data_IF_204686003392
#
_entry.id   IF_204686003392
#
_cell.length_a   1.000
_cell.length_b   1.000
_cell.length_c   1.000
_cell.angle_alpha   90.00
_cell.angle_beta   90.00
_cell.angle_gamma   90.00
#
_symmetry.space_group_name_H-M   'P 1'
#
loop_
_entity.id
_entity.type
_entity.pdbx_description
1 polymer ?
#
# COMPACT_ATOMS: atom_id res chain seq x y z
N UNK A 1 -25.68 9.94 4.41
CA UNK A 1 -24.94 9.20 3.26
C UNK A 1 -24.13 10.18 2.80
N UNK A 2 -23.63 11.38 3.27
CA UNK A 2 -22.14 12.20 3.10
C UNK A 2 -20.97 11.87 4.02
N UNK A 3 -20.70 11.22 4.85
CA UNK A 3 -19.90 10.76 6.20
C UNK A 3 -18.97 10.31 5.07
N UNK A 4 -18.87 8.99 4.31
CA UNK A 4 -18.18 7.81 3.74
C UNK A 4 -17.43 9.05 2.81
N UNK A 5 -17.73 9.70 2.18
CA UNK A 5 -17.56 10.59 1.14
C UNK A 5 -16.65 11.65 1.68
N UNK A 6 -17.11 12.31 2.77
CA UNK A 6 -16.38 13.28 3.56
C UNK A 6 -15.12 12.89 4.54
N UNK A 7 -15.29 11.28 4.46
CA UNK A 7 -14.10 10.43 5.06
C UNK A 7 -13.02 10.33 4.03
N UNK A 8 -13.25 10.05 3.23
CA UNK A 8 -12.30 9.65 1.97
C UNK A 8 -11.40 11.34 0.94
N UNK A 9 -12.16 12.27 1.39
CA UNK A 9 -11.78 13.51 1.47
C UNK A 9 -11.15 14.20 2.21
N UNK A 10 -11.40 13.26 3.46
CA UNK A 10 -10.74 14.00 4.68
C UNK A 10 -9.15 13.33 4.70
N UNK A 11 -8.81 11.81 4.47
CA UNK A 11 -8.04 11.02 4.32
C UNK A 11 -6.89 11.58 3.03
N UNK A 12 -7.23 11.72 1.79
CA UNK A 12 -7.07 12.09 0.51
C UNK A 12 -6.45 13.43 0.98
N UNK A 13 -6.94 14.71 1.50
CA UNK A 13 -6.65 15.92 1.73
C UNK A 13 -5.30 15.69 3.07
N UNK A 14 -5.17 14.74 3.84
CA UNK A 14 -4.25 14.43 4.75
C UNK A 14 -2.95 13.75 4.39
N UNK A 15 -3.21 12.93 3.36
CA UNK A 15 -2.36 12.07 2.40
C UNK A 15 -1.44 13.35 1.95
N UNK A 16 -2.52 13.98 0.88
CA UNK A 16 -1.63 15.38 -0.03
C UNK A 16 -1.02 16.21 1.03
N UNK A 17 -1.13 16.03 2.24
CA UNK A 17 -0.26 17.38 2.69
C UNK A 17 1.11 16.78 3.31
N UNK A 18 1.05 15.28 3.59
CA UNK A 18 1.50 14.47 3.86
C UNK A 18 3.19 14.54 3.11
N UNK A 19 2.66 13.97 1.58
CA UNK A 19 3.01 13.76 0.58
C UNK A 19 3.95 15.17 0.43
N UNK A 20 3.05 16.27 0.39
CA UNK A 20 3.14 17.50 -0.30
C UNK A 20 4.70 18.39 0.63
N UNK A 21 4.60 17.68 1.97
CA UNK A 21 5.74 18.66 2.70
C UNK A 21 6.65 17.63 2.43
N UNK A 22 6.32 16.37 2.44
CA UNK A 22 7.91 15.74 2.14
C UNK A 22 8.55 16.15 0.60
N UNK A 23 7.45 16.40 -0.40
CA UNK A 23 8.43 16.85 -1.69
C UNK A 23 8.79 17.76 -1.63
N UNK A 24 8.31 18.67 -0.96
CA UNK A 24 8.67 20.22 -0.57
C UNK A 24 9.83 20.27 0.26
N UNK A 25 10.20 19.91 0.68
CA UNK A 25 11.49 19.46 1.69
C UNK A 25 12.28 18.82 1.06
N UNK A 26 12.43 17.87 0.08
CA UNK A 26 13.28 17.70 -0.79
C UNK A 26 13.76 18.56 -2.00
N UNK A 27 12.97 19.19 -2.34
CA UNK A 27 13.42 19.99 -3.23
C UNK A 27 13.87 21.46 -2.50
N UNK A 28 13.37 21.97 -1.05
CA UNK A 28 13.97 22.85 -0.54
C UNK A 28 15.39 22.50 0.12
N UNK A 29 15.57 21.38 0.24
CA UNK A 29 16.59 20.14 0.57
C UNK A 29 18.03 20.47 -0.73
N UNK A 30 17.34 20.39 -1.75
CA UNK A 30 18.02 20.63 -2.87
C UNK A 30 18.86 21.89 -3.09
N UNK A 31 17.95 23.08 -2.83
CA UNK A 31 17.75 24.21 -3.10
C UNK A 31 18.68 24.83 -2.40
N UNK A 32 19.17 24.19 -0.74
CA UNK A 32 19.95 24.85 -0.04
C UNK A 32 21.67 24.51 -0.59
N UNK A 33 21.77 23.07 -1.40
CA UNK A 33 23.04 22.45 -1.50
C UNK A 33 23.22 23.59 -2.92
N UNK A 34 22.88 23.92 -3.51
CA UNK A 34 23.01 24.35 -5.16
C UNK A 34 22.62 25.78 -4.94
N UNK A 35 22.71 26.71 -4.00
CA UNK A 35 22.73 27.86 -2.96
C UNK A 35 23.92 28.38 -3.00
N UNK A 36 24.96 29.32 -3.54
CA UNK A 36 26.12 29.57 -3.16
C UNK A 36 25.72 30.57 -1.87
N UNK A 37 26.82 30.72 -1.28
CA UNK A 37 26.41 31.80 -0.01
C UNK A 37 26.62 31.30 1.47
N UNK A 38 26.79 32.11 2.41
CA UNK A 38 26.83 32.14 4.01
C UNK A 38 25.89 30.84 4.16
N UNK A 39 25.87 30.41 5.66
CA UNK A 39 24.81 29.14 5.96
C UNK A 39 23.22 30.02 6.20
N UNK A 40 23.25 31.61 6.67
CA UNK A 40 22.01 31.99 7.16
C UNK A 40 21.31 32.64 5.48
N UNK A 41 22.07 32.79 4.85
CA UNK A 41 21.74 33.25 3.53
C UNK A 41 20.76 31.95 2.71
N UNK A 42 21.75 31.08 2.69
CA UNK A 42 20.76 29.51 2.42
C UNK A 42 20.11 29.18 2.99
N UNK A 43 19.70 29.27 4.30
CA UNK A 43 18.69 28.64 4.86
C UNK A 43 17.57 29.69 4.66
N UNK A 44 17.56 30.73 4.53
CA UNK A 44 16.72 31.80 4.43
C UNK A 44 15.97 31.49 3.00
N UNK A 45 17.12 31.42 1.40
CA UNK A 45 16.29 31.07 0.48
C UNK A 45 15.49 29.66 0.56
N UNK A 46 16.54 28.84 1.00
CA UNK A 46 15.44 27.54 1.17
C UNK A 46 14.12 27.50 1.91
N UNK A 47 13.86 28.08 3.33
CA UNK A 47 12.85 28.70 3.45
C UNK A 47 11.90 28.90 2.93
N UNK A 48 11.90 30.19 2.06
CA UNK A 48 11.33 30.77 0.97
C UNK A 48 10.68 29.99 -0.18
N UNK A 49 11.84 28.98 -0.25
CA UNK A 49 11.51 27.97 -1.33
C UNK A 49 10.48 27.19 -1.45
N UNK A 50 10.32 26.39 0.05
CA UNK A 50 9.49 25.85 1.01
C UNK A 50 8.31 26.59 0.83
N UNK A 51 8.37 27.54 1.08
CA UNK A 51 6.67 28.44 1.50
C UNK A 51 5.87 29.24 0.49
N UNK A 52 6.26 29.21 -0.89
CA UNK A 52 6.22 29.32 -2.24
C UNK A 52 5.63 28.25 -3.12
N UNK A 53 6.50 27.01 -2.65
CA UNK A 53 6.26 25.82 -3.60
C UNK A 53 5.31 24.51 -2.49
N UNK A 54 4.98 24.75 -1.56
CA UNK A 54 4.13 23.85 -0.71
C UNK A 54 2.52 23.84 -0.89
N UNK A 55 1.82 24.94 -0.94
CA UNK A 55 0.56 25.32 -1.41
C UNK A 55 0.47 24.42 -2.91
N UNK A 56 1.53 24.70 -3.75
CA UNK A 56 0.95 24.47 -5.24
C UNK A 56 1.30 22.97 -5.35
N UNK A 57 2.40 22.57 -4.65
CA UNK A 57 2.75 20.94 -5.02
C UNK A 57 1.55 19.71 -4.13
N UNK A 58 0.85 20.26 -2.83
CA UNK A 58 -0.01 20.27 -1.97
C UNK A 58 -1.51 19.64 -2.91
N UNK A 59 -1.37 20.98 -3.99
CA UNK A 59 -2.16 20.86 -4.51
C UNK A 59 -2.60 19.80 -5.92
N UNK A 60 -1.34 19.77 -6.47
CA UNK A 60 -1.06 18.61 -7.39
C UNK A 60 -0.91 17.43 -6.67
N UNK A 61 -0.75 17.16 -5.75
CA UNK A 61 -0.51 15.82 -5.12
C UNK A 61 -1.97 15.02 -4.96
N UNK A 62 -2.90 16.48 -4.55
CA UNK A 62 -4.12 15.98 -4.05
C UNK A 62 -5.10 15.97 -5.23
N UNK A 63 -4.94 16.71 -6.20
CA UNK A 63 -5.10 16.50 -7.50
C UNK A 63 -4.89 15.01 -8.49
N UNK A 64 -3.64 14.76 -8.52
CA UNK A 64 -3.10 13.26 -8.14
C UNK A 64 -3.63 11.76 -7.57
N UNK A 65 -3.62 12.35 -6.30
CA UNK A 65 -4.39 11.19 -5.87
C UNK A 65 -5.88 11.13 -5.64
N UNK A 66 -6.60 12.50 -5.92
CA UNK A 66 -8.40 12.22 -6.42
C UNK A 66 -8.13 11.82 -7.95
N UNK A 67 -7.08 11.59 -8.94
CA UNK A 67 -7.77 11.23 -10.03
C UNK A 67 -8.23 9.53 -10.12
N UNK A 68 -7.45 9.18 -9.00
CA UNK A 68 -7.94 7.75 -9.11
C UNK A 68 -9.17 7.24 -8.91
N UNK A 69 -9.91 8.43 -7.72
CA UNK A 69 -11.06 8.61 -7.05
C UNK A 69 -12.13 9.14 -8.41
N UNK A 70 -12.28 9.74 -9.33
CA UNK A 70 -12.82 9.96 -10.46
C UNK A 70 -14.21 9.20 -10.95
N UNK A 71 -15.11 9.80 -11.28
CA UNK A 71 -16.12 8.74 -12.14
C UNK A 71 -15.70 8.88 -13.28
N UNK A 72 -15.45 7.70 -14.36
CA UNK A 72 -15.10 7.50 -15.29
C UNK A 72 -16.45 8.72 -16.43
N UNK A 73 -17.39 8.26 -16.13
CA UNK A 73 -18.45 9.34 -17.11
C UNK A 73 -18.62 10.89 -16.73
N UNK A 74 -18.56 10.88 -15.25
CA UNK A 74 -19.24 12.99 -15.30
C UNK A 74 -17.68 13.22 -14.63
N UNK A 75 -16.76 12.75 -14.81
CA UNK A 75 -15.57 13.31 -14.16
C UNK A 75 -15.28 13.76 -12.54
N UNK A 76 -16.50 13.53 -12.16
CA UNK A 76 -16.91 13.92 -10.32
C UNK A 76 -15.72 13.42 -9.42
N UNK A 77 -14.61 13.88 -8.95
CA UNK A 77 -13.82 13.92 -7.94
C UNK A 77 -14.55 13.16 -6.93
N UNK A 78 -14.39 12.33 -6.24
CA UNK A 78 -14.90 11.91 -4.72
C UNK A 78 -15.99 11.79 -5.10
N UNK A 79 -16.66 11.40 -6.00
CA UNK A 79 -18.05 10.54 -5.93
C UNK A 79 -18.14 9.01 -6.10
N UNK A 80 -17.70 8.37 -6.00
CA UNK A 80 -17.50 7.03 -6.20
C UNK A 80 -17.88 6.44 -4.96
N UNK A 81 -18.75 5.22 -5.02
CA UNK A 81 -18.83 4.40 -4.38
C UNK A 81 -19.02 3.12 -4.17
N UNK A 82 -18.36 1.81 -3.45
CA UNK A 82 -18.45 0.42 -4.08
C UNK A 82 -19.70 -0.06 -3.29
N UNK A 83 -20.24 -0.48 -4.78
CA UNK A 83 -22.18 -1.01 -4.06
C UNK A 83 -21.53 -2.25 -4.00
N UNK A 84 -21.05 -3.51 -4.67
CA UNK A 84 -21.23 -4.45 -4.40
C UNK A 84 -19.34 -5.58 -4.95
N UNK A 85 -19.40 -6.05 -4.15
CA UNK A 85 -17.98 -6.98 -4.19
C UNK A 85 -18.12 -8.31 -5.04
N UNK A 86 -18.51 -9.14 -5.51
CA UNK A 86 -18.23 -10.00 -6.39
C UNK A 86 -17.11 -11.07 -6.56
N UNK A 87 -17.05 -12.61 -5.87
CA UNK A 87 -15.84 -12.78 -5.62
C UNK A 87 -15.83 -14.20 -6.74
N UNK A 88 -15.18 -15.14 -7.40
CA UNK A 88 -15.59 -15.68 -8.19
C UNK A 88 -13.99 -16.66 -7.96
N UNK A 89 -14.24 -18.03 -7.14
CA UNK A 89 -13.48 -19.21 -7.26
C UNK A 89 -12.97 -19.30 -8.46
N UNK A 90 -11.22 -19.11 -8.83
CA UNK A 90 -10.71 -19.54 -10.00
C UNK A 90 -9.98 -20.66 -9.78
N UNK A 91 -9.36 -21.52 -9.04
CA UNK A 91 -8.55 -22.29 -8.77
C UNK A 91 -7.86 -22.18 -7.09
N UNK A 92 -8.09 -23.29 -6.93
CA UNK A 92 -6.98 -24.10 -5.43
C UNK A 92 -5.98 -25.30 -5.85
N UNK A 93 -4.17 -24.88 -5.62
CA UNK A 93 -3.66 -25.39 -5.77
C UNK A 93 -2.64 -25.93 -4.53
N UNK A 94 -2.65 -27.19 -4.28
CA UNK A 94 -2.03 -27.40 -3.20
C UNK A 94 -0.28 -27.32 -3.16
N UNK A 95 0.24 -26.65 -2.67
CA UNK A 95 1.63 -26.63 -2.22
C UNK A 95 1.49 -26.36 -1.40
N UNK A 96 3.43 -27.33 -1.12
CA UNK A 96 4.30 -27.30 0.00
C UNK A 96 5.96 -26.66 -0.04
N UNK A 97 6.53 -26.52 1.30
CA UNK A 97 7.45 -25.88 1.34
C UNK A 97 8.50 -26.93 2.37
N UNK A 98 9.73 -27.66 2.03
CA UNK A 98 10.55 -28.09 2.64
C UNK A 98 11.64 -26.93 3.49
N UNK A 99 11.72 -26.64 4.74
CA UNK A 99 12.40 -25.44 4.81
C UNK A 99 13.91 -26.69 5.90
N UNK A 100 15.38 -26.58 5.60
CA UNK A 100 16.35 -27.17 6.36
C UNK A 100 16.60 -25.78 7.27
N UNK A 101 16.36 -25.71 8.60
CA UNK A 101 16.86 -24.90 9.76
C UNK A 101 18.14 -25.16 10.39
N UNK A 102 19.07 -26.02 10.16
CA UNK A 102 20.47 -25.78 10.48
C UNK A 102 20.08 -27.11 11.34
N UNK A 103 21.58 -27.24 12.16
CA UNK A 103 21.45 -28.38 13.20
C UNK A 103 20.85 -27.88 14.67
N UNK A 104 20.91 -29.23 15.49
CA UNK A 104 20.59 -28.23 16.76
C UNK A 104 21.34 -28.06 17.58
N UNK A 105 22.00 -26.77 17.76
CA UNK A 105 23.21 -26.33 18.69
C UNK A 105 22.79 -26.01 19.79
N UNK A 106 22.59 -26.89 20.73
CA UNK A 106 22.06 -26.53 21.94
C UNK A 106 22.53 -27.83 23.01
N UNK A 107 22.34 -27.40 24.16
CA UNK A 107 22.42 -28.55 25.45
C UNK A 107 22.85 -30.40 24.71
N UNK A 108 24.52 -30.45 25.11
CA UNK A 108 24.91 -31.82 24.72
C UNK A 108 24.26 -33.12 25.17
N UNK A 109 22.98 -33.15 25.69
CA UNK A 109 22.79 -33.97 26.34
C UNK A 109 20.79 -33.99 25.95
N UNK A 110 20.68 -33.18 25.32
CA UNK A 110 19.42 -33.87 24.47
C UNK A 110 19.25 -34.73 23.79
N UNK A 111 18.09 -35.14 23.35
CA UNK A 111 17.97 -36.46 22.45
C UNK A 111 17.31 -35.99 20.95
N UNK A 112 17.56 -34.97 20.85
CA UNK A 112 17.45 -34.45 19.51
C UNK A 112 18.94 -33.42 19.22
N UNK A 113 20.35 -33.56 20.20
CA UNK A 113 21.20 -32.99 19.83
C UNK A 113 21.85 -33.23 18.79
N UNK A 114 22.39 -32.70 17.75
CA UNK A 114 23.71 -33.15 16.74
C UNK A 114 22.30 -33.36 15.55
N UNK A 115 21.20 -33.54 15.47
CA UNK A 115 20.22 -33.75 14.15
C UNK A 115 19.94 -32.49 13.76
N UNK A 116 19.49 -32.58 12.32
CA UNK A 116 18.98 -31.62 11.20
C UNK A 116 17.21 -31.03 11.71
N UNK A 117 17.18 -30.09 12.07
CA UNK A 117 15.99 -29.97 11.74
C UNK A 117 15.35 -29.47 10.41
N UNK A 118 14.16 -29.87 9.67
CA UNK A 118 13.64 -29.94 9.02
C UNK A 118 12.34 -29.45 8.95
N UNK A 119 11.23 -28.66 8.49
CA UNK A 119 10.47 -28.06 8.81
C UNK A 119 9.68 -28.17 6.95
N UNK A 120 8.81 -29.04 7.89
CA UNK A 120 7.51 -29.33 6.19
C UNK A 120 6.08 -28.26 6.18
N UNK A 121 5.97 -27.19 5.59
CA UNK A 121 4.74 -26.64 5.73
C UNK A 121 3.97 -26.80 3.97
N UNK A 122 3.02 -27.17 4.52
CA UNK A 122 2.05 -27.07 3.70
C UNK A 122 0.44 -26.60 3.89
N UNK A 123 0.24 -25.70 2.29
CA UNK A 123 -0.99 -24.50 2.27
C UNK A 123 -1.62 -25.32 1.37
N UNK A 124 -3.01 -24.73 0.83
CA UNK A 124 -4.00 -24.48 -0.49
C UNK A 124 -3.63 -23.07 -0.82
N UNK A 125 -3.24 -22.56 -1.81
CA UNK A 125 -3.24 -21.01 -2.59
C UNK A 125 -4.48 -21.29 -3.60
N UNK A 126 -5.68 -20.39 -3.30
CA UNK A 126 -6.47 -20.13 -3.58
C UNK A 126 -6.54 -18.74 -4.02
N UNK A 127 -6.98 -19.47 -5.44
CA UNK A 127 -7.23 -17.49 -6.63
C UNK A 127 -8.60 -17.41 -6.48
N UNK A 128 -8.68 -15.97 -6.65
CA UNK A 128 -9.79 -15.84 -6.55
C UNK A 128 -9.96 -14.32 -7.66
N UNK A 129 -10.99 -14.23 -8.36
CA UNK A 129 -11.08 -12.96 -9.67
C UNK A 129 -12.34 -12.19 -8.70
N UNK A 130 -11.55 -10.87 -8.37
CA UNK A 130 -12.48 -9.89 -7.44
C UNK A 130 -13.14 -8.74 -8.70
N UNK A 131 -14.22 -8.49 -8.64
CA UNK A 131 -14.83 -7.79 -9.28
C UNK A 131 -15.54 -7.29 -8.24
N UNK A 132 -14.87 -5.58 -8.16
CA UNK A 132 -15.52 -4.50 -7.18
C UNK A 132 -16.45 -3.97 -8.43
N UNK A 133 -18.04 -3.76 -8.15
CA UNK A 133 -19.29 -3.03 -8.74
C UNK A 133 -18.86 -1.65 -7.75
N UNK A 134 -18.93 0.00 -8.13
CA UNK A 134 -18.73 1.00 -7.78
C UNK A 134 -19.84 1.75 -8.72
N UNK A 135 -20.52 3.04 -8.36
CA UNK A 135 -21.61 3.45 -8.68
C UNK A 135 -21.30 5.08 -8.65
N UNK A 136 -21.71 5.86 -9.29
CA UNK A 136 -21.18 7.46 -8.88
C UNK A 136 -22.53 7.61 -8.22
N UNK A 137 -22.24 8.53 -7.00
CA UNK A 137 -23.07 9.30 -6.33
C UNK A 137 -24.04 10.49 -7.66
N UNK A 138 -22.94 10.84 -8.51
CA UNK A 138 -23.13 12.58 -8.84
C UNK A 138 -24.26 11.93 -10.26
N UNK A 139 -23.56 10.97 -10.86
CA UNK A 139 -24.20 10.82 -12.20
C UNK A 139 -25.27 9.47 -12.17
N UNK A 140 -25.06 8.32 -11.24
CA UNK A 140 -26.00 7.28 -11.14
C UNK A 140 -24.85 6.40 -11.59
N UNK A 141 -24.01 6.30 -12.93
CA UNK A 141 -23.86 5.45 -13.87
C UNK A 141 -22.82 4.77 -12.55
N UNK A 142 -22.64 3.11 -13.05
CA UNK A 142 -21.93 2.37 -12.69
C UNK A 142 -20.45 1.86 -13.05
N UNK A 143 -19.23 1.22 -12.79
CA UNK A 143 -18.38 0.55 -13.49
C UNK A 143 -18.06 -0.51 -12.50
N UNK A 144 -17.09 -1.40 -13.19
CA UNK A 144 -16.77 -2.47 -12.60
C UNK A 144 -15.06 -2.40 -12.64
N UNK A 145 -14.90 -2.89 -11.62
CA UNK A 145 -13.05 -3.44 -11.52
C UNK A 145 -12.74 -5.24 -11.01
N UNK A 146 -12.24 -5.38 -12.10
CA UNK A 146 -11.38 -6.73 -11.51
C UNK A 146 -9.98 -6.64 -11.28
N UNK A 147 -9.80 -7.22 -9.72
CA UNK A 147 -8.29 -7.57 -9.39
C UNK A 147 -8.28 -9.30 -9.29
N UNK A 148 -7.02 -9.63 -8.89
CA UNK A 148 -6.72 -11.27 -8.70
C UNK A 148 -6.53 -10.90 -7.31
N UNK A 149 -6.99 -11.97 -6.70
CA UNK A 149 -6.59 -12.26 -5.15
C UNK A 149 -6.07 -13.21 -4.96
N UNK A 150 -4.78 -14.05 -4.15
CA UNK A 150 -3.86 -15.17 -4.09
C UNK A 150 -4.54 -15.12 -2.54
N UNK A 151 -5.08 -16.40 -2.25
CA UNK A 151 -5.10 -16.71 -0.21
C UNK A 151 -4.37 -17.85 -0.44
N UNK A 152 -3.92 -17.92 1.16
CA UNK A 152 -3.35 -19.17 1.91
C UNK A 152 -4.20 -19.69 2.73
N UNK A 153 -4.75 -20.78 2.06
CA UNK A 153 -5.69 -21.35 3.24
C UNK A 153 -4.78 -23.04 3.36
N UNK A 154 -5.90 -23.37 4.80
CA UNK A 154 -5.33 -24.94 5.10
C UNK A 154 -3.93 -25.11 5.36
N UNK A 155 -3.15 -23.75 6.10
CA UNK A 155 -1.89 -23.89 6.43
C UNK A 155 -1.40 -24.84 7.08
N UNK A 156 -0.68 -25.69 7.17
CA UNK A 156 -0.10 -26.93 8.15
C UNK A 156 1.30 -26.65 8.29
N UNK A 157 2.25 -26.93 9.05
CA UNK A 157 3.36 -26.77 9.50
C UNK A 157 4.32 -27.71 10.28
N UNK A 158 5.06 -28.92 10.65
CA UNK A 158 5.50 -29.73 10.51
C UNK A 158 6.80 -29.91 11.06
N UNK A 159 7.76 -30.10 12.26
CA UNK A 159 9.04 -30.25 12.30
C UNK A 159 9.29 -31.29 12.25
N UNK A 160 10.39 -31.84 11.87
CA UNK A 160 10.92 -33.47 12.00
C UNK A 160 12.34 -32.73 12.08
N UNK A 161 12.99 -33.99 13.54
CA UNK A 161 14.63 -34.11 13.48
C UNK A 161 15.32 -35.37 12.67
N UNK A 162 15.88 -35.03 12.32
CA UNK A 162 16.81 -36.04 11.09
C UNK A 162 17.85 -36.28 11.52
#
# INVERSE_FOLDING_TARGET
MNNEQDEIKREANVHSWLYGVGITGVVSGMSYIFTPGEIPTRLIVSALIFLVLLFPIVKVVFYFISSGLRCKTCNASYSIKLIDTKREFLSAIPRSKTQNQGVVGGDTRGPHHGKQVIIKSNWTEERYNITNIYSCIKCGNTYDTQRMETRKQGYSSTKFYR
#
